data_IF_775497440198
#
_entry.id   IF_775497440198
#
_cell.length_a   1.000
_cell.length_b   1.000
_cell.length_c   1.000
_cell.angle_alpha   90.00
_cell.angle_beta   90.00
_cell.angle_gamma   90.00
#
_symmetry.space_group_name_H-M   'P 1'
#
loop_
_entity.id
_entity.type
_entity.pdbx_description
1 polymer ?
#
# COMPACT_ATOMS: atom_id res chain seq x y z
N UNK A 1 4.36 14.86 -13.12
CA UNK A 1 5.06 14.26 -12.04
C UNK A 1 4.87 12.95 -11.99
N UNK A 2 5.63 11.92 -12.72
CA UNK A 2 5.55 10.65 -13.15
C UNK A 2 5.94 10.02 -12.29
N UNK A 3 7.44 10.36 -11.66
CA UNK A 3 8.22 9.10 -10.90
C UNK A 3 7.21 9.23 -9.40
N UNK A 4 7.17 10.82 -9.52
CA UNK A 4 5.99 10.64 -7.89
C UNK A 4 4.83 10.07 -7.59
N UNK A 5 4.15 10.04 -8.32
CA UNK A 5 3.12 8.45 -8.85
C UNK A 5 2.99 7.68 -8.75
N UNK A 6 4.30 7.29 -8.97
CA UNK A 6 4.99 5.88 -9.44
C UNK A 6 5.34 5.53 -7.98
N UNK A 7 6.05 6.25 -7.19
CA UNK A 7 6.16 6.61 -5.62
C UNK A 7 5.26 6.07 -4.62
N UNK A 8 4.12 6.95 -4.88
CA UNK A 8 3.00 6.83 -4.26
C UNK A 8 2.43 5.86 -4.21
N UNK A 9 2.46 5.00 -5.66
CA UNK A 9 1.51 3.63 -5.92
C UNK A 9 2.56 2.62 -5.18
N UNK A 10 4.14 2.57 -5.33
CA UNK A 10 4.81 1.58 -4.41
C UNK A 10 4.74 1.76 -3.12
N UNK A 11 4.07 3.21 -2.56
CA UNK A 11 4.19 3.31 -1.20
C UNK A 11 2.90 2.98 -0.59
N UNK A 12 1.63 2.74 -1.18
CA UNK A 12 0.31 1.86 -1.09
C UNK A 12 0.52 1.07 -1.18
N UNK A 13 0.89 0.09 -1.83
CA UNK A 13 1.50 -1.60 -2.41
C UNK A 13 2.23 -1.74 -1.21
N UNK A 14 3.33 -1.37 -0.92
CA UNK A 14 4.24 -1.98 -0.21
C UNK A 14 3.95 -2.04 1.31
N UNK A 15 3.65 -0.76 1.90
CA UNK A 15 2.95 -0.63 2.82
C UNK A 15 1.95 -1.71 3.98
N UNK A 16 0.87 -1.36 2.82
CA UNK A 16 -0.05 -2.43 3.10
C UNK A 16 -0.61 -1.83 4.17
N UNK A 17 -1.55 -1.10 4.56
CA UNK A 17 -1.82 -0.33 6.10
C UNK A 17 -2.65 -1.10 6.49
N UNK A 18 -3.87 -2.22 5.55
CA UNK A 18 -4.76 -3.22 6.31
C UNK A 18 -4.22 -4.64 5.36
N UNK A 19 -4.00 -5.40 5.94
CA UNK A 19 -3.84 -6.70 5.61
C UNK A 19 -5.11 -7.40 4.62
N UNK A 20 -6.09 -6.98 5.60
CA UNK A 20 -7.74 -8.00 4.78
C UNK A 20 -8.42 -6.65 4.71
N UNK A 21 -9.51 -6.78 4.02
CA UNK A 21 -10.15 -5.89 3.70
C UNK A 21 -11.20 -5.63 5.06
N UNK A 22 -12.21 -4.65 5.58
CA UNK A 22 -13.63 -5.23 5.95
C UNK A 22 -14.16 -6.31 6.19
N UNK A 23 -14.49 -7.13 7.25
CA UNK A 23 -15.13 -8.49 6.83
C UNK A 23 -16.53 -8.15 6.71
N UNK A 24 -16.75 -9.48 5.13
CA UNK A 24 -17.84 -8.94 4.53
C UNK A 24 -18.71 -10.54 5.24
N UNK A 25 -20.18 -10.42 4.60
CA UNK A 25 -20.55 -11.80 4.91
C UNK A 25 -21.50 -12.35 3.63
N UNK A 26 -21.44 -13.24 3.11
CA UNK A 26 -22.35 -13.36 2.24
C UNK A 26 -23.60 -13.23 1.88
N UNK A 27 -24.73 -12.89 1.05
CA UNK A 27 -25.95 -12.28 1.13
C UNK A 27 -26.65 -13.57 0.43
N UNK A 28 -26.18 -14.72 -0.27
CA UNK A 28 -26.36 -15.61 -0.82
C UNK A 28 -25.46 -16.54 -0.97
N UNK A 29 -25.70 -17.79 -1.06
CA UNK A 29 -25.04 -18.79 -1.67
C UNK A 29 -23.80 -18.25 -3.01
N UNK A 30 -22.93 -18.14 -2.79
CA UNK A 30 -21.78 -17.96 -4.11
C UNK A 30 -20.90 -18.79 -3.81
N UNK A 31 -20.92 -19.17 -5.36
CA UNK A 31 -19.72 -19.69 -6.43
C UNK A 31 -18.73 -19.25 -6.17
N UNK A 32 -17.38 -20.06 -5.65
CA UNK A 32 -15.84 -19.59 -6.22
C UNK A 32 -15.50 -20.67 -6.36
N UNK A 33 -14.80 -20.30 -7.89
CA UNK A 33 -14.44 -21.62 -8.57
C UNK A 33 -15.01 -22.93 -8.15
N UNK A 34 -14.78 -24.31 -7.65
CA UNK A 34 -15.03 -25.31 -7.45
C UNK A 34 -15.99 -25.48 -5.88
N UNK A 35 -15.99 -24.51 -5.03
CA UNK A 35 -16.32 -23.85 -3.79
C UNK A 35 -17.72 -23.40 -4.08
N UNK A 36 -18.36 -23.81 -3.05
CA UNK A 36 -19.98 -23.21 -2.56
C UNK A 36 -19.67 -22.51 -1.18
N UNK A 37 -20.30 -21.30 -1.46
CA UNK A 37 -19.78 -19.97 0.30
C UNK A 37 -20.96 -19.95 0.60
N UNK A 38 -21.83 -20.36 1.30
CA UNK A 38 -22.74 -20.77 1.55
C UNK A 38 -23.53 -19.12 2.23
N UNK A 39 -24.65 -18.90 2.49
CA UNK A 39 -24.93 -17.34 3.09
C UNK A 39 -24.95 -17.45 4.29
N UNK A 40 -24.33 -16.35 4.48
CA UNK A 40 -24.54 -15.88 6.51
C UNK A 40 -22.78 -15.68 6.62
N UNK A 41 -22.30 -16.25 5.76
CA UNK A 41 -20.50 -17.29 5.79
C UNK A 41 -19.89 -15.36 5.75
N UNK A 42 -19.07 -15.39 6.92
CA UNK A 42 -18.14 -14.33 6.97
C UNK A 42 -17.11 -14.21 5.93
N UNK A 43 -16.58 -13.49 5.15
CA UNK A 43 -15.69 -13.59 4.32
C UNK A 43 -14.51 -12.83 4.51
N UNK A 44 -13.06 -12.81 4.58
CA UNK A 44 -12.04 -11.98 4.66
C UNK A 44 -11.68 -11.46 3.38
N UNK A 45 -11.65 -10.72 2.33
CA UNK A 45 -10.57 -10.78 1.22
C UNK A 45 -9.05 -10.17 1.62
N UNK A 46 -8.43 -10.91 1.15
CA UNK A 46 -6.79 -10.90 1.62
C UNK A 46 -6.27 -10.02 0.72
N UNK A 47 -6.53 -8.71 0.87
CA UNK A 47 -5.74 -7.44 0.04
C UNK A 47 -4.14 -8.03 -0.27
N UNK A 48 -3.55 -7.77 0.95
CA UNK A 48 -1.83 -8.79 0.48
C UNK A 48 -1.12 -9.55 -0.29
N UNK A 49 -2.59 -10.91 -0.42
CA UNK A 49 -2.23 -11.86 -1.42
C UNK A 49 -1.74 -11.30 -2.44
N UNK A 50 -2.98 -9.91 -2.85
CA UNK A 50 -2.70 -9.84 -4.54
C UNK A 50 -1.68 -8.51 -3.89
N UNK A 51 -1.37 -7.92 -3.56
CA UNK A 51 -0.19 -6.86 -3.84
C UNK A 51 0.95 -7.47 -3.12
N UNK A 52 1.29 -8.65 -2.84
CA UNK A 52 2.34 -9.26 -2.64
C UNK A 52 2.66 -10.59 -3.87
N UNK A 53 1.71 -10.64 -3.99
CA UNK A 53 1.58 -11.51 -5.65
C UNK A 53 3.10 -11.67 -6.03
N UNK A 54 4.64 -12.61 -6.42
CA UNK A 54 5.43 -12.86 -7.30
C UNK A 54 5.48 -12.89 -8.72
N UNK A 55 4.28 -13.75 -8.91
CA UNK A 55 3.62 -13.25 -10.32
C UNK A 55 3.66 -12.56 -10.69
N UNK A 56 2.37 -11.38 -10.59
CA UNK A 56 2.48 -10.25 -10.76
C UNK A 56 3.30 -8.45 -9.95
N UNK A 57 3.90 -8.87 -8.79
CA UNK A 57 4.84 -8.23 -8.64
C UNK A 57 6.26 -8.96 -8.16
N UNK A 58 7.56 -9.18 -9.32
CA UNK A 58 8.48 -9.89 -9.23
C UNK A 58 9.32 -8.98 -8.37
N UNK A 59 9.99 -9.71 -7.08
CA UNK A 59 10.56 -9.03 -5.86
C UNK A 59 9.37 -8.19 -5.25
N UNK A 60 8.27 -8.82 -4.65
CA UNK A 60 7.53 -8.21 -3.99
C UNK A 60 8.01 -7.10 -3.19
N UNK A 61 8.82 -7.38 -2.28
CA UNK A 61 9.21 -7.18 -1.42
C UNK A 61 10.10 -6.06 -1.46
N UNK A 62 10.94 -5.51 -2.36
CA UNK A 62 11.56 -4.58 -2.77
C UNK A 62 10.52 -3.51 -2.96
N UNK A 63 11.15 -2.18 -2.53
CA UNK A 63 10.38 -0.74 -2.79
C UNK A 63 11.17 -0.27 -3.96
N UNK A 64 10.07 -0.79 -5.17
CA UNK A 64 10.26 0.02 -6.50
C UNK A 64 9.66 0.50 -7.46
N UNK A 65 9.58 1.87 -7.20
CA UNK A 65 8.74 2.63 -8.00
C UNK A 65 8.59 2.48 -9.57
N UNK A 66 9.75 2.37 -9.67
CA UNK A 66 10.27 2.02 -11.00
C UNK A 66 9.04 0.69 -11.65
N UNK A 67 8.50 -0.13 -11.26
CA UNK A 67 7.67 -0.62 -11.41
C UNK A 67 6.66 -0.68 -12.00
N UNK A 68 6.28 0.78 -11.77
CA UNK A 68 4.51 1.47 -12.75
C UNK A 68 5.06 2.70 -13.10
N UNK A 69 6.54 2.63 -13.95
CA UNK A 69 6.49 3.23 -15.22
C UNK A 69 6.40 2.73 -16.24
N UNK A 70 6.66 3.39 -17.72
CA UNK A 70 7.16 2.78 -18.72
C UNK A 70 8.19 2.79 -19.29
N UNK A 71 8.65 2.19 -20.24
CA UNK A 71 10.21 2.56 -21.03
C UNK A 71 10.31 3.78 -21.32
N UNK A 72 9.33 4.80 -21.47
CA UNK A 72 9.19 6.22 -21.51
C UNK A 72 9.79 6.77 -20.25
N UNK A 73 9.77 6.11 -19.36
CA UNK A 73 9.28 6.81 -17.51
C UNK A 73 8.15 7.31 -17.44
N UNK A 74 6.73 7.18 -18.07
CA UNK A 74 5.46 7.55 -18.01
C UNK A 74 4.82 7.11 -16.83
N UNK A 75 4.56 7.12 -16.20
CA UNK A 75 3.81 6.81 -15.13
C UNK A 75 2.34 5.73 -15.95
N UNK A 76 2.52 4.46 -15.47
CA UNK A 76 1.36 3.57 -15.67
C UNK A 76 1.10 3.04 -14.69
N UNK A 77 -0.46 2.91 -14.13
CA UNK A 77 -1.51 2.54 -13.15
C UNK A 77 -1.64 0.95 -13.25
N UNK A 78 -1.55 0.49 -12.11
CA UNK A 78 -1.53 -1.02 -11.95
C UNK A 78 -3.01 -1.29 -11.13
N UNK A 79 -3.95 -1.79 -11.56
CA UNK A 79 -5.16 -2.52 -10.89
C UNK A 79 -5.17 -3.57 -9.97
N UNK A 80 -3.80 -4.30 -9.92
CA UNK A 80 -3.69 -4.96 -8.61
C UNK A 80 -2.62 -4.38 -7.55
N UNK A 81 -2.73 -3.04 -7.45
CA UNK A 81 -2.59 -2.23 -6.37
C UNK A 81 -3.70 -1.99 -5.77
N UNK A 82 -4.31 -2.51 -4.76
CA UNK A 82 -5.74 -2.38 -4.08
C UNK A 82 -5.89 -1.93 -2.41
N UNK A 83 -5.09 -1.24 -1.96
CA UNK A 83 -5.09 -0.54 -0.68
C UNK A 83 -5.80 -0.46 -0.20
N UNK A 84 -7.11 0.35 -0.88
CA UNK A 84 -8.20 0.72 -0.39
C UNK A 84 -9.22 -0.50 -0.88
N UNK A 85 -9.41 -1.59 -1.19
CA UNK A 85 -10.18 -2.56 -2.11
C UNK A 85 -11.00 -1.99 -2.92
N UNK A 86 -11.42 -3.12 -3.99
CA UNK A 86 -12.29 -2.82 -4.70
C UNK A 86 -13.97 -3.23 -5.16
N UNK A 87 -14.81 -2.89 -5.88
CA UNK A 87 -15.87 -3.13 -6.02
C UNK A 87 -17.16 -2.21 -4.97
N UNK A 88 -17.77 -2.66 -5.15
CA UNK A 88 -18.95 -1.75 -4.39
C UNK A 88 -18.90 -1.70 -3.14
N UNK A 89 -17.51 -1.92 -2.63
CA UNK A 89 -17.33 -2.19 -0.83
C UNK A 89 -16.06 -1.66 -1.15
N UNK A 90 -15.25 -0.97 -2.29
CA UNK A 90 -14.07 -0.19 -1.77
C UNK A 90 -14.43 1.11 -0.87
N UNK A 91 -13.00 1.72 -0.49
CA UNK A 91 -12.99 2.71 0.48
C UNK A 91 -13.27 4.10 0.42
N UNK A 92 -14.56 4.93 0.68
CA UNK A 92 -14.90 5.79 0.55
C UNK A 92 -13.96 7.43 0.46
N UNK A 93 -12.86 6.61 1.34
CA UNK A 93 -12.34 8.00 1.67
C UNK A 93 -10.36 7.70 0.47
N UNK A 94 -10.92 6.99 -0.28
CA UNK A 94 -9.59 6.76 -0.86
C UNK A 94 -9.33 7.52 -1.80
N UNK A 95 -10.33 8.46 -2.56
CA UNK A 95 -10.00 9.72 -3.26
C UNK A 95 -9.25 11.07 -2.02
N UNK A 96 -9.54 11.19 -1.05
CA UNK A 96 -9.43 12.11 -0.20
C UNK A 96 -7.74 11.75 0.63
N UNK A 97 -7.60 10.12 0.59
CA UNK A 97 -6.33 9.94 1.07
C UNK A 97 -4.94 9.74 0.06
N UNK A 98 -5.45 9.58 -1.51
CA UNK A 98 -4.54 9.70 -2.66
C UNK A 98 -4.02 11.30 -2.58
N UNK A 99 -5.38 12.12 -2.34
CA UNK A 99 -4.73 13.51 -2.67
C UNK A 99 -3.71 13.79 -1.46
N UNK A 100 -4.28 13.93 -0.09
CA UNK A 100 -3.65 14.15 1.44
C UNK A 100 -2.08 13.30 1.14
N UNK A 101 -1.77 12.36 0.97
CA UNK A 101 -0.89 11.83 0.69
C UNK A 101 0.22 12.46 -0.60
N UNK A 102 -0.58 12.68 -1.37
CA UNK A 102 0.17 13.72 -2.64
C UNK A 102 0.93 15.25 -2.19
N UNK A 103 -0.12 15.61 -1.20
CA UNK A 103 0.16 17.45 -0.74
C UNK A 103 1.29 17.07 -0.07
N UNK A 104 1.08 16.23 1.32
CA UNK A 104 2.03 15.72 2.06
C UNK A 104 3.48 15.75 1.84
N UNK A 105 3.67 14.98 0.75
CA UNK A 105 4.62 14.28 0.11
C UNK A 105 5.45 15.27 -0.73
N UNK A 106 4.27 16.08 -1.51
CA UNK A 106 5.33 17.12 -2.43
C UNK A 106 5.43 18.40 -1.88
N UNK A 107 4.53 18.74 -0.68
CA UNK A 107 4.77 19.58 0.22
C UNK A 107 6.00 19.90 0.93
N UNK A 108 6.17 18.43 1.69
CA UNK A 108 7.48 17.92 2.39
C UNK A 108 8.85 18.13 1.80
N UNK A 109 8.76 17.89 0.46
CA UNK A 109 10.17 17.50 -0.62
C UNK A 109 10.28 19.00 -1.02
N UNK A 110 9.22 19.71 -1.52
CA UNK A 110 9.41 21.23 -1.86
C UNK A 110 10.60 22.20 -0.47
N UNK A 111 10.39 22.01 0.18
CA UNK A 111 10.60 22.90 1.54
C UNK A 111 11.81 21.90 2.43
N UNK A 112 11.83 20.54 2.52
CA UNK A 112 12.63 20.43 3.36
C UNK A 112 13.41 19.21 2.33
N UNK A 113 14.63 19.26 2.72
CA UNK A 113 15.80 18.02 2.49
C UNK A 113 15.33 16.78 3.72
N UNK A 114 15.14 15.72 3.32
CA UNK A 114 15.05 14.69 4.57
C UNK A 114 16.12 13.40 4.66
N UNK A 115 16.42 13.28 6.03
CA UNK A 115 17.82 12.83 6.51
C UNK A 115 17.41 11.71 7.55
N UNK A 116 18.28 10.85 7.70
CA UNK A 116 17.81 9.90 9.05
C UNK A 116 19.27 10.54 9.81
N UNK A 117 19.11 9.93 11.18
CA UNK A 117 19.52 10.60 12.26
C UNK A 117 21.26 10.18 11.96
N UNK A 118 22.22 10.74 12.35
CA UNK A 118 23.94 10.18 12.64
C UNK A 118 23.13 9.04 13.77
N UNK A 119 24.06 7.84 13.50
CA UNK A 119 23.66 6.32 14.10
C UNK A 119 22.49 5.79 14.62
N UNK A 120 21.45 5.92 13.50
CA UNK A 120 20.43 4.98 14.01
C UNK A 120 19.95 4.48 12.50
N UNK A 121 20.11 3.05 12.68
CA UNK A 121 19.35 2.24 11.41
C UNK A 121 17.71 2.40 11.59
N UNK A 122 17.49 3.41 10.10
CA UNK A 122 16.41 2.89 9.43
C UNK A 122 15.08 1.87 9.45
N UNK A 123 14.38 2.01 10.22
CA UNK A 123 13.35 0.59 10.49
C UNK A 123 13.43 -0.04 8.96
N UNK A 124 14.76 -0.67 8.92
CA UNK A 124 14.06 -1.79 7.62
C UNK A 124 12.81 -2.17 7.34
N UNK A 125 12.07 -1.95 6.10
CA UNK A 125 10.78 -2.56 5.70
C UNK A 125 11.30 -3.61 5.72
N UNK A 126 10.85 -4.43 6.68
CA UNK A 126 11.29 -5.65 6.86
C UNK A 126 9.13 -6.73 7.11
N UNK A 127 9.21 -7.14 6.01
CA UNK A 127 7.90 -7.99 5.56
C UNK A 127 7.55 -9.25 6.45
N UNK A 128 8.65 -9.43 7.07
CA UNK A 128 8.63 -10.86 8.15
C UNK A 128 8.55 -9.86 9.65
N UNK A 129 8.41 -8.78 9.81
CA UNK A 129 7.65 -7.88 10.79
C UNK A 129 6.27 -8.82 11.12
N UNK A 130 5.87 -9.58 11.85
CA UNK A 130 4.74 -9.85 12.46
C UNK A 130 4.07 -8.89 12.84
N UNK A 131 3.26 -8.37 12.92
CA UNK A 131 2.03 -7.61 13.24
C UNK A 131 2.07 -7.98 14.73
N UNK A 132 2.22 -7.38 16.06
CA UNK A 132 1.05 -7.87 17.05
C UNK A 132 -0.56 -7.64 16.71
N UNK A 133 -0.64 -9.06 17.49
CA UNK A 133 -2.07 -9.35 16.34
C UNK A 133 -3.40 -8.64 16.12
N UNK A 134 -2.72 -7.27 15.30
CA UNK A 134 -3.53 -6.54 14.59
C UNK A 134 -3.61 -6.34 13.36
N UNK A 135 -5.01 -6.06 12.35
CA UNK A 135 -5.21 -5.83 11.41
C UNK A 135 -4.31 -5.16 10.73
N UNK A 136 -4.24 -4.17 11.51
CA UNK A 136 -3.43 -2.87 11.13
C UNK A 136 -2.36 -2.77 11.19
N UNK A 137 -1.11 -2.62 10.09
CA UNK A 137 0.01 -2.19 10.30
C UNK A 137 0.55 -0.91 10.63
N UNK A 138 1.54 -0.81 11.94
CA UNK A 138 1.70 0.13 12.81
C UNK A 138 3.18 0.83 12.12
N UNK A 139 3.81 1.66 11.74
CA UNK A 139 5.12 1.98 11.44
C UNK A 139 5.84 2.06 12.90
N UNK A 140 6.93 1.44 12.96
CA UNK A 140 8.17 1.58 14.12
C UNK A 140 8.55 2.99 14.26
N UNK A 141 8.81 3.28 15.51
CA UNK A 141 9.28 4.56 15.67
C UNK A 141 10.92 4.66 15.24
N UNK A 142 10.55 5.56 14.64
CA UNK A 142 11.94 6.22 14.15
C UNK A 142 12.26 8.05 14.12
N UNK A 143 13.44 8.53 14.12
CA UNK A 143 14.09 9.91 14.22
C UNK A 143 14.34 10.13 12.70
N UNK A 144 13.65 11.31 12.25
CA UNK A 144 14.25 11.87 10.73
C UNK A 144 14.37 13.26 11.33
N UNK A 145 15.40 13.50 10.21
CA UNK A 145 15.67 15.16 10.13
C UNK A 145 15.42 15.76 9.25
N UNK A 146 14.85 17.02 9.49
CA UNK A 146 14.02 18.03 8.47
C UNK A 146 15.08 19.09 7.83
N UNK A 147 15.58 19.19 7.33
CA UNK A 147 16.53 20.16 7.42
C UNK A 147 15.83 21.84 5.77
N UNK A 148 15.89 22.64 5.89
CA UNK A 148 14.88 23.63 5.27
C UNK A 148 16.08 23.92 3.89
N UNK A 149 15.30 23.43 2.58
CA UNK A 149 15.61 23.66 1.73
C UNK A 149 16.37 25.61 1.10
N UNK A 150 17.35 25.51 1.15
CA UNK A 150 17.93 26.79 0.78
C UNK A 150 17.70 27.24 -0.76
#
# INVERSE_FOLDING_TARGET
>A
MHYTNAFMLESLRIVSFAFFSVPHSATSDIAVGDYVIPKGTGIFPSLISVMYDPEHFPNPHSFKPERFLDENGRYKHDDHVIPFCVGKRYCPGQSLAEKEFFLFLVGMLQKFDISSTPMQHLPSYNINYKPPANIIRICPEYDIIFSLRT
#
